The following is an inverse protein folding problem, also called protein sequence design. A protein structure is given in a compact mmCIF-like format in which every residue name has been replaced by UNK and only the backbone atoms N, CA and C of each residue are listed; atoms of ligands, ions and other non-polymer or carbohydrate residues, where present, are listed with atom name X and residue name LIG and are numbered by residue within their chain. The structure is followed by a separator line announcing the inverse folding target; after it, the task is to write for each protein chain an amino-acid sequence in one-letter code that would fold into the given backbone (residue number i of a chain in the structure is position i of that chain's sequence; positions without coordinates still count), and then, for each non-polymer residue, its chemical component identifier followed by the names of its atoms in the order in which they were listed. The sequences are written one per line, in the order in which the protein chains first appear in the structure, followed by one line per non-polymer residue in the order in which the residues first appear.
data_IF_991086765987
#
_entry.id   IF_991086765987
#
_cell.length_a   1.000
_cell.length_b   1.000
_cell.length_c   1.000
_cell.angle_alpha   90.00
_cell.angle_beta   90.00
_cell.angle_gamma   90.00
#
_symmetry.space_group_name_H-M   'P 1'
#
loop_
_entity.id
_entity.type
_entity.pdbx_description
1 polymer ?
#
# COMPACT_ATOMS: atom_id res chain seq x y z
N UNK A 1 -71.64 -4.90 29.06
CA UNK A 1 -71.23 -4.80 28.05
C UNK A 1 -69.85 -3.83 27.84
N UNK A 2 -68.82 -4.15 27.72
CA UNK A 2 -67.53 -3.27 27.54
C UNK A 2 -67.39 -3.14 26.08
N UNK A 3 -67.43 -1.30 26.35
CA UNK A 3 -66.50 -0.77 25.31
C UNK A 3 -65.19 -1.29 24.89
N UNK A 4 -65.05 -1.81 23.39
CA UNK A 4 -63.78 -1.76 22.81
C UNK A 4 -63.06 -0.33 22.92
N UNK A 5 -61.59 -0.56 23.53
CA UNK A 5 -60.86 0.35 23.63
C UNK A 5 -60.03 0.32 22.07
N UNK A 6 -60.19 1.32 21.03
CA UNK A 6 -59.09 0.89 20.00
C UNK A 6 -57.68 0.83 20.30
N UNK A 7 -57.06 0.04 19.94
CA UNK A 7 -55.44 0.16 20.19
C UNK A 7 -54.93 1.31 19.45
N UNK A 8 -53.83 1.53 20.01
CA UNK A 8 -52.91 2.65 19.27
C UNK A 8 -51.95 2.54 18.21
N UNK A 9 -52.21 3.02 16.86
CA UNK A 9 -51.28 3.07 15.94
C UNK A 9 -49.94 3.01 15.83
N UNK A 10 -49.37 1.59 15.48
CA UNK A 10 -47.82 1.72 15.76
C UNK A 10 -47.47 2.84 14.42
N UNK A 11 -47.01 3.79 15.03
CA UNK A 11 -45.96 4.57 13.94
C UNK A 11 -44.67 4.61 14.75
N UNK A 12 -43.95 3.59 13.66
CA UNK A 12 -42.32 3.43 13.44
C UNK A 12 -42.10 2.01 12.53
N UNK A 13 -42.84 1.63 11.74
CA UNK A 13 -42.13 0.68 10.59
C UNK A 13 -41.00 1.54 9.90
N UNK A 14 -39.72 1.27 10.40
CA UNK A 14 -38.71 1.33 9.65
C UNK A 14 -39.14 1.24 8.08
N UNK A 15 -39.32 2.14 7.15
CA UNK A 15 -39.34 2.01 5.66
C UNK A 15 -37.71 1.20 5.36
N UNK A 16 -38.15 0.33 4.80
CA UNK A 16 -36.52 -0.68 3.98
C UNK A 16 -36.24 0.37 3.46
N UNK A 17 -34.92 0.14 2.84
CA UNK A 17 -34.32 1.20 2.01
C UNK A 17 -35.44 0.95 0.07
N UNK A 18 -35.57 1.82 -0.31
CA UNK A 18 -36.09 1.85 -1.72
C UNK A 18 -35.46 0.97 -2.24
N UNK A 19 -35.78 -0.63 -2.27
CA UNK A 19 -35.44 -1.45 -3.31
C UNK A 19 -35.51 -1.08 -4.85
N UNK A 20 -34.67 -0.26 -5.24
CA UNK A 20 -34.50 0.79 -6.93
C UNK A 20 -34.61 -0.56 -7.81
N UNK A 21 -35.51 -0.99 -8.67
CA UNK A 21 -35.52 -1.66 -9.58
C UNK A 21 -35.07 -3.96 -8.98
N UNK A 22 -35.64 -4.37 -9.46
CA UNK A 22 -35.09 -5.85 -9.51
C UNK A 22 -33.85 -5.46 -10.92
N UNK A 23 -33.14 -5.38 -10.32
CA UNK A 23 -31.75 -5.97 -11.27
C UNK A 23 -31.67 -7.22 -11.47
N UNK A 24 -31.75 -7.45 -12.82
CA UNK A 24 -31.90 -8.63 -13.97
C UNK A 24 -30.92 -9.39 -13.99
N UNK A 25 -29.89 -8.87 -12.73
CA UNK A 25 -28.71 -9.53 -12.50
C UNK A 25 -28.19 -9.42 -11.27
N UNK A 26 -27.05 -9.98 -10.84
CA UNK A 26 -26.70 -9.83 -9.76
C UNK A 26 -25.46 -8.75 -9.96
N UNK A 27 -25.41 -7.91 -9.24
CA UNK A 27 -24.02 -7.26 -9.37
C UNK A 27 -23.02 -7.12 -8.94
N UNK A 28 -22.86 -8.35 -7.73
CA UNK A 28 -21.10 -8.82 -7.38
C UNK A 28 -20.88 -9.65 -7.99
N UNK A 29 -21.89 -10.32 -9.24
CA UNK A 29 -20.88 -11.05 -10.52
C UNK A 29 -20.76 -10.15 -11.49
N UNK A 30 -21.76 -9.98 -12.09
CA UNK A 30 -21.49 -9.24 -13.28
C UNK A 30 -20.53 -7.88 -13.28
N UNK A 31 -20.35 -6.76 -12.48
CA UNK A 31 -19.63 -5.63 -12.19
C UNK A 31 -18.09 -6.13 -12.21
N UNK A 32 -17.73 -7.67 -11.65
CA UNK A 32 -16.32 -7.55 -11.56
C UNK A 32 -16.07 -8.66 -12.56
N UNK A 33 -17.05 -9.25 -13.34
CA UNK A 33 -16.92 -10.10 -14.69
C UNK A 33 -16.57 -9.18 -15.71
N UNK A 34 -17.65 -8.03 -15.76
CA UNK A 34 -16.96 -6.72 -16.97
C UNK A 34 -15.74 -6.29 -16.51
N UNK A 35 -15.40 -6.27 -15.36
CA UNK A 35 -14.57 -5.53 -15.22
C UNK A 35 -12.99 -6.28 -15.41
N UNK A 36 -13.19 -7.45 -15.23
CA UNK A 36 -12.42 -8.73 -15.75
C UNK A 36 -11.52 -8.49 -16.87
N UNK A 37 -13.07 -8.67 -18.05
CA UNK A 37 -13.02 -8.35 -19.33
C UNK A 37 -12.27 -7.57 -19.64
N UNK A 38 -12.82 -6.23 -19.15
CA UNK A 38 -12.19 -5.11 -19.75
C UNK A 38 -10.52 -5.05 -19.06
N UNK A 39 -10.46 -5.11 -17.93
CA UNK A 39 -8.74 -5.29 -17.59
C UNK A 39 -8.28 -6.19 -18.55
N UNK A 40 -8.23 -6.87 -18.99
CA UNK A 40 -7.82 -8.26 -19.66
C UNK A 40 -7.94 -7.85 -21.03
N UNK A 41 -8.40 -6.67 -21.88
CA UNK A 41 -8.34 -6.07 -22.57
C UNK A 41 -7.47 -5.00 -23.06
N UNK A 42 -7.16 -4.31 -21.68
CA UNK A 42 -6.74 -2.93 -21.56
C UNK A 42 -5.20 -3.70 -20.99
N UNK A 43 -4.93 -4.61 -20.37
CA UNK A 43 -3.32 -5.06 -20.45
C UNK A 43 -2.74 -5.85 -21.84
N UNK A 44 -4.07 -6.56 -22.49
CA UNK A 44 -3.19 -6.63 -23.95
C UNK A 44 -3.38 -4.99 -25.19
N UNK A 45 -3.65 -4.74 -24.58
CA UNK A 45 -3.31 -3.30 -25.54
C UNK A 45 -1.95 -2.53 -25.25
N UNK A 46 -1.99 -2.02 -23.64
CA UNK A 46 -0.87 -1.98 -23.26
C UNK A 46 0.70 -2.87 -23.49
N UNK A 47 0.15 -4.27 -23.54
CA UNK A 47 1.01 -5.02 -24.36
C UNK A 47 1.70 -5.02 -25.58
N UNK A 48 0.52 -4.60 -26.52
CA UNK A 48 0.63 -4.18 -27.75
C UNK A 48 1.35 -3.01 -28.29
N UNK A 49 1.16 -2.08 -27.54
CA UNK A 49 1.69 -0.55 -27.41
C UNK A 49 3.03 -0.77 -27.42
N UNK A 50 3.48 -1.67 -26.46
CA UNK A 50 5.00 -1.88 -26.58
C UNK A 50 5.67 -2.38 -27.52
N UNK A 51 5.64 -2.81 -28.29
CA UNK A 51 5.98 -3.76 -29.32
C UNK A 51 5.47 -4.93 -29.06
N UNK A 52 5.29 -5.82 -28.05
CA UNK A 52 5.07 -7.32 -27.73
C UNK A 52 4.02 -7.46 -27.69
N UNK A 53 3.65 -7.66 -28.86
CA UNK A 53 2.36 -8.73 -29.36
C UNK A 53 2.78 -10.04 -29.11
N UNK A 54 2.30 -10.71 -28.28
CA UNK A 54 2.24 -12.01 -27.55
C UNK A 54 1.28 -12.34 -26.92
N UNK A 55 0.37 -13.45 -27.49
CA UNK A 55 -1.05 -13.38 -27.44
C UNK A 55 -1.05 -14.10 -25.94
N UNK A 56 0.31 -14.78 -25.39
CA UNK A 56 0.09 -15.18 -24.23
C UNK A 56 0.18 -13.94 -23.22
N UNK A 57 -0.36 -12.87 -23.07
CA UNK A 57 -0.46 -12.25 -22.23
C UNK A 57 -2.23 -11.94 -21.60
N UNK A 58 -2.46 -12.85 -22.90
CA UNK A 58 -4.36 -12.94 -22.50
C UNK A 58 -4.36 -14.19 -22.09
N UNK A 59 -3.38 -14.86 -21.33
CA UNK A 59 -3.70 -16.21 -19.99
C UNK A 59 -2.75 -16.50 -19.54
N UNK A 60 -1.64 -15.55 -19.53
CA UNK A 60 -0.37 -15.69 -18.57
C UNK A 60 -0.70 -14.99 -17.12
N UNK A 61 -0.25 -15.13 -16.06
CA UNK A 61 -0.41 -14.99 -14.95
C UNK A 61 1.45 -13.85 -14.89
N UNK A 62 0.62 -12.32 -15.34
CA UNK A 62 1.87 -11.63 -15.00
C UNK A 62 1.44 -10.11 -16.14
N UNK A 63 1.92 -9.51 -15.49
CA UNK A 63 2.01 -8.06 -16.27
C UNK A 63 1.00 -7.11 -15.93
N UNK A 64 1.06 -5.48 -16.20
CA UNK A 64 0.32 -4.28 -15.58
C UNK A 64 -0.75 -4.23 -16.84
N UNK A 65 -2.24 -3.28 -16.79
CA UNK A 65 -2.65 -3.87 -15.42
C UNK A 65 -2.97 -4.99 -14.11
N UNK A 66 -3.02 -5.34 -13.25
CA UNK A 66 -3.36 -6.30 -12.34
C UNK A 66 -4.91 -6.58 -12.31
N UNK A 67 -5.15 -7.45 -13.05
CA UNK A 67 -6.77 -8.03 -13.53
C UNK A 67 -7.19 -8.93 -11.75
N UNK A 68 -6.78 -9.17 -11.13
CA UNK A 68 -6.59 -10.07 -9.83
C UNK A 68 -7.04 -8.92 -9.03
N UNK A 69 -6.50 -7.72 -8.80
CA UNK A 69 -6.44 -6.36 -8.25
C UNK A 69 -7.93 -5.89 -8.72
N UNK A 70 -8.04 -5.60 -9.96
CA UNK A 70 -9.03 -5.05 -10.38
C UNK A 70 -10.62 -5.65 -9.76
N UNK A 71 -10.48 -6.89 -10.02
CA UNK A 71 -11.48 -7.62 -9.87
C UNK A 71 -11.93 -7.59 -8.44
N UNK A 72 -10.44 -7.93 -7.57
CA UNK A 72 -11.50 -7.91 -5.87
C UNK A 72 -11.72 -6.28 -5.85
N UNK A 73 -11.28 -5.15 -6.35
CA UNK A 73 -11.68 -3.79 -6.06
C UNK A 73 -12.62 -3.57 -6.38
N UNK A 74 -12.66 -3.95 -7.42
CA UNK A 74 -14.43 -3.51 -7.97
C UNK A 74 -15.55 -4.60 -7.33
N UNK A 75 -15.10 -5.83 -6.93
CA UNK A 75 -16.49 -6.21 -6.04
C UNK A 75 -16.43 -5.76 -4.66
N UNK A 76 -15.19 -4.99 -4.26
CA UNK A 76 -15.47 -4.49 -2.80
C UNK A 76 -16.21 -3.23 -2.75
N UNK A 77 -15.87 -2.54 -3.94
CA UNK A 77 -16.23 -0.90 -4.17
C UNK A 77 -18.17 -1.05 -4.22
N UNK A 78 -18.35 -2.19 -5.20
CA UNK A 78 -19.34 -2.59 -5.59
C UNK A 78 -20.22 -3.01 -4.37
N UNK A 79 -20.10 -3.81 -3.37
CA UNK A 79 -20.26 -3.83 -2.07
C UNK A 79 -20.22 -2.80 -1.33
N UNK A 80 -19.59 -1.78 -0.84
CA UNK A 80 -19.39 -0.77 -0.23
C UNK A 80 -20.93 0.87 -1.06
N UNK A 81 -20.74 0.27 -2.58
CA UNK A 81 -21.99 1.39 -2.99
C UNK A 81 -23.22 0.75 -2.87
N UNK A 82 -23.37 -0.42 -2.79
CA UNK A 82 -24.75 -1.24 -2.71
C UNK A 82 -25.35 -1.14 -1.27
N UNK A 83 -24.36 -2.09 -0.55
CA UNK A 83 -25.13 -2.37 0.55
C UNK A 83 -24.27 -1.09 1.76
N UNK A 84 -23.46 -0.50 1.72
CA UNK A 84 -23.14 0.26 2.41
C UNK A 84 -21.84 -0.27 3.19
N UNK A 85 -20.88 0.56 3.86
CA UNK A 85 -19.98 0.39 4.38
C UNK A 85 -19.60 -0.33 5.86
N UNK A 86 -21.03 -0.15 6.41
CA UNK A 86 -21.26 -1.34 7.45
C UNK A 86 -22.00 -2.62 7.14
N UNK A 87 -22.36 -2.89 6.49
CA UNK A 87 -22.67 -4.19 5.37
C UNK A 87 -21.73 -5.20 6.27
N UNK A 88 -22.18 -6.52 6.33
CA UNK A 88 -21.22 -7.86 5.95
C UNK A 88 -20.78 -7.94 5.22
N UNK A 89 -21.36 -7.63 3.51
CA UNK A 89 -21.06 -8.38 2.35
C UNK A 89 -19.24 -6.90 2.10
N UNK A 90 -19.59 -5.68 2.43
CA UNK A 90 -18.66 -5.26 2.19
C UNK A 90 -17.63 -5.33 3.17
N UNK A 91 -17.48 -5.47 4.55
CA UNK A 91 -16.50 -6.23 5.16
C UNK A 91 -15.79 -7.68 4.91
N UNK A 92 -16.96 -8.18 4.32
CA UNK A 92 -15.88 -9.68 3.41
C UNK A 92 -15.23 -9.53 2.35
N UNK A 93 -16.08 -8.46 1.51
CA UNK A 93 -15.17 -8.13 0.33
C UNK A 93 -13.94 -7.57 0.37
N UNK A 94 -13.96 -6.37 1.03
CA UNK A 94 -12.53 -5.45 1.72
C UNK A 94 -12.00 -6.64 2.05
N UNK A 95 -11.85 -7.50 3.25
CA UNK A 95 -10.76 -8.54 3.74
C UNK A 95 -10.29 -8.86 2.64
N UNK A 96 -11.30 -9.76 1.68
CA UNK A 96 -11.05 -10.81 0.75
C UNK A 96 -10.18 -10.12 -0.15
N UNK A 97 -10.46 -8.62 -0.88
CA UNK A 97 -9.41 -7.97 -1.44
C UNK A 97 -8.26 -7.61 -1.23
N UNK A 98 -7.81 -7.41 0.21
CA UNK A 98 -6.81 -6.93 1.17
C UNK A 98 -5.79 -8.86 1.17
N UNK A 99 -6.63 -9.31 1.34
CA UNK A 99 -5.41 -10.93 1.09
C UNK A 99 -5.32 -11.16 -0.21
N UNK A 100 -6.08 -11.10 -0.91
CA UNK A 100 -5.83 -11.32 -2.83
C UNK A 100 -4.64 -10.31 -3.13
N UNK A 101 -4.99 -8.88 -2.72
CA UNK A 101 -4.05 -7.89 -2.99
C UNK A 101 -2.24 -8.19 -2.58
N UNK A 102 -2.24 -8.74 -1.23
CA UNK A 102 -1.64 -9.13 -0.74
C UNK A 102 -0.55 -10.30 -0.99
N UNK A 103 -1.02 -11.53 -1.84
CA UNK A 103 -0.73 -12.36 -2.19
C UNK A 103 0.12 -12.05 -3.66
N UNK A 104 -0.92 -11.43 -4.04
CA UNK A 104 -0.18 -10.41 -5.38
C UNK A 104 1.16 -9.59 -5.47
N UNK A 105 1.05 -9.13 -4.29
CA UNK A 105 2.55 -8.81 -4.00
C UNK A 105 3.68 -9.40 -2.99
N UNK A 106 3.59 -10.19 -2.48
CA UNK A 106 4.56 -10.55 -1.61
C UNK A 106 4.94 -12.46 -1.93
N UNK A 107 4.08 -12.82 -1.97
CA UNK A 107 4.20 -14.91 -1.88
C UNK A 107 5.03 -14.69 -3.17
N UNK A 108 4.54 -14.56 -4.51
CA UNK A 108 5.01 -14.58 -5.95
C UNK A 108 5.81 -14.36 -6.10
N UNK A 109 6.87 -13.34 -5.40
CA UNK A 109 7.81 -12.54 -5.74
C UNK A 109 8.86 -13.61 -4.96
N UNK A 110 8.89 -13.61 -3.63
CA UNK A 110 10.12 -14.59 -2.89
C UNK A 110 10.12 -15.89 -3.93
N UNK A 111 9.16 -16.69 -3.92
CA UNK A 111 9.05 -17.83 -4.69
C UNK A 111 10.05 -18.02 -6.16
N UNK A 112 9.81 -16.71 -6.74
CA UNK A 112 10.43 -16.56 -8.26
C UNK A 112 11.87 -16.22 -8.01
N UNK A 113 12.00 -15.07 -6.88
CA UNK A 113 13.49 -14.99 -6.61
C UNK A 113 14.38 -16.44 -6.14
N UNK A 114 13.46 -17.39 -5.47
CA UNK A 114 14.10 -18.56 -4.81
C UNK A 114 14.40 -19.94 -6.42
N UNK A 115 13.42 -19.38 -6.90
CA UNK A 115 13.22 -20.33 -8.46
C UNK A 115 14.39 -19.80 -9.56
N UNK A 116 15.13 -18.47 -9.51
CA UNK A 116 15.87 -17.99 -10.27
C UNK A 116 17.36 -18.16 -9.66
N UNK A 117 17.07 -18.26 -8.26
CA UNK A 117 18.57 -18.56 -7.77
C UNK A 117 18.90 -20.12 -7.59
N UNK A 118 17.93 -21.30 -7.26
CA UNK A 118 18.10 -22.40 -8.41
C UNK A 118 18.25 -22.55 -9.14
N UNK A 119 17.97 -21.99 -10.18
CA UNK A 119 18.41 -22.19 -11.69
C UNK A 119 19.30 -22.06 -12.03
N UNK A 120 20.03 -20.79 -11.33
CA UNK A 120 21.64 -20.40 -11.24
C UNK A 120 22.54 -21.15 -10.57
N UNK A 121 22.12 -22.06 -10.00
CA UNK A 121 22.90 -23.07 -9.07
C UNK A 121 23.07 -23.82 -10.34
N UNK A 122 21.86 -24.60 -10.81
CA UNK A 122 21.71 -25.98 -11.58
C UNK A 122 22.43 -25.07 -12.71
N UNK A 123 22.52 -24.42 -13.39
CA UNK A 123 23.63 -24.02 -14.01
C UNK A 123 24.82 -23.93 -14.26
N UNK A 124 25.41 -23.09 -13.28
CA UNK A 124 26.80 -23.40 -12.90
C UNK A 124 27.35 -24.75 -12.33
N UNK A 125 26.68 -25.71 -11.77
CA UNK A 125 26.54 -27.10 -11.51
C UNK A 125 27.14 -28.37 -12.70
N UNK A 126 26.09 -27.77 -13.78
CA UNK A 126 26.18 -28.48 -15.53
C UNK A 126 27.57 -27.83 -16.09
N UNK A 127 27.71 -26.90 -15.81
CA UNK A 127 29.26 -26.12 -16.42
C UNK A 127 30.49 -26.74 -15.67
N UNK A 128 30.11 -27.27 -14.38
CA UNK A 128 30.95 -28.08 -13.54
C UNK A 128 31.55 -29.58 -13.98
N UNK A 129 30.53 -29.73 -14.88
CA UNK A 129 30.34 -31.43 -15.24
C UNK A 129 29.91 -32.09 -13.92
N UNK A 130 29.31 -31.46 -13.08
CA UNK A 130 28.68 -32.39 -11.49
C UNK A 130 27.43 -33.20 -12.32
N UNK A 131 27.10 -34.39 -12.23
CA UNK A 131 25.95 -34.82 -12.54
C UNK A 131 24.90 -34.81 -11.56
N UNK A 132 24.13 -34.27 -11.93
CA UNK A 132 22.83 -33.75 -11.18
C UNK A 132 21.63 -34.39 -11.97
N UNK A 133 20.75 -34.95 -11.50
CA UNK A 133 19.41 -35.67 -11.87
C UNK A 133 18.77 -34.61 -12.13
N UNK A 134 18.44 -33.76 -13.11
CA UNK A 134 17.77 -32.66 -13.32
C UNK A 134 16.69 -33.14 -13.74
N UNK A 135 15.25 -32.22 -13.27
CA UNK A 135 13.94 -32.27 -13.55
C UNK A 135 13.99 -32.01 -15.50
N UNK A 136 13.32 -32.19 -16.29
CA UNK A 136 13.72 -31.87 -17.35
C UNK A 136 13.95 -30.47 -17.97
N UNK A 137 12.91 -30.04 -16.71
CA UNK A 137 13.08 -27.97 -17.60
C UNK A 137 12.95 -27.19 -16.16
N UNK A 138 13.80 -26.13 -16.66
CA UNK A 138 13.82 -25.04 -15.71
C UNK A 138 12.75 -24.25 -14.23
N UNK A 139 13.04 -24.24 -13.50
CA UNK A 139 11.73 -24.04 -12.74
C UNK A 139 11.25 -22.37 -12.82
N UNK A 140 9.72 -22.01 -13.08
CA UNK A 140 9.46 -20.97 -13.40
C UNK A 140 9.64 -19.87 -13.05
N UNK A 141 10.61 -18.69 -13.20
CA UNK A 141 10.85 -17.77 -12.73
C UNK A 141 9.54 -17.12 -12.77
N UNK A 142 8.43 -17.00 -11.52
CA UNK A 142 7.19 -15.92 -11.59
C UNK A 142 7.84 -15.11 -11.13
N UNK A 143 8.20 -13.59 -11.64
CA UNK A 143 8.29 -12.60 -10.91
C UNK A 143 7.08 -11.96 -10.47
N UNK A 144 6.48 -11.91 -9.35
CA UNK A 144 5.53 -11.66 -8.79
C UNK A 144 5.13 -10.20 -9.21
N UNK A 145 3.72 -9.74 -9.07
CA UNK A 145 3.18 -8.23 -9.71
C UNK A 145 4.40 -7.46 -9.12
N UNK A 146 4.72 -6.30 -10.19
CA UNK A 146 5.33 -4.80 -9.15
C UNK A 146 4.36 -4.32 -8.70
N UNK A 147 4.57 -3.40 -7.00
CA UNK A 147 3.57 -2.95 -6.63
C UNK A 147 2.75 -1.87 -6.84
N UNK A 148 2.96 -1.31 -8.08
CA UNK A 148 2.23 -0.39 -9.05
C UNK A 148 1.25 -1.34 -10.15
N UNK A 149 1.62 -2.35 -10.11
CA UNK A 149 1.15 -2.84 -11.42
C UNK A 149 -0.70 -3.64 -10.45
N UNK A 150 -0.35 -3.69 -9.10
CA UNK A 150 -1.77 -3.83 -8.07
C UNK A 150 -2.36 -2.50 -7.78
N UNK A 151 -1.29 -1.96 -7.75
CA UNK A 151 -2.21 -0.31 -7.28
C UNK A 151 -2.75 0.28 -8.24
N UNK A 152 -2.47 0.07 -9.70
CA UNK A 152 -2.58 0.26 -10.66
C UNK A 152 -4.12 -0.47 -10.77
N UNK A 153 -4.35 -1.97 -11.30
CA UNK A 153 -5.22 -2.54 -11.17
C UNK A 153 -6.34 -1.94 -10.52
N UNK A 154 -6.17 -2.11 -9.30
CA UNK A 154 -7.14 -1.50 -7.81
C UNK A 154 -7.95 -0.21 -8.28
N UNK A 155 -7.07 0.61 -8.78
CA UNK A 155 -7.77 1.81 -9.44
C UNK A 155 -8.47 1.77 -10.14
N UNK A 156 -8.44 1.01 -11.04
CA UNK A 156 -8.90 0.45 -12.50
C UNK A 156 -10.47 -0.14 -12.07
N UNK A 157 -10.37 -1.31 -10.64
CA UNK A 157 -11.21 -1.62 -10.18
C UNK A 157 -12.19 -0.60 -9.97
N UNK A 158 -11.88 0.40 -8.80
CA UNK A 158 -12.08 1.31 -7.94
C UNK A 158 -12.99 2.09 -9.28
N UNK A 159 -12.95 2.70 -10.52
CA UNK A 159 -12.65 3.61 -11.42
C UNK A 159 -14.08 2.60 -12.38
N UNK A 160 -14.23 1.13 -12.77
CA UNK A 160 -15.37 0.69 -13.50
C UNK A 160 -16.06 0.57 -12.61
N UNK A 161 -15.80 0.24 -11.47
CA UNK A 161 -17.30 -0.26 -10.18
C UNK A 161 -17.70 1.18 -10.21
N UNK A 162 -16.75 2.30 -9.60
CA UNK A 162 -17.95 3.80 -10.06
C UNK A 162 -18.99 3.82 -11.36
N UNK A 163 -18.13 4.16 -12.41
CA UNK A 163 -19.26 4.06 -13.69
C UNK A 163 -20.24 2.91 -14.01
N UNK A 164 -20.00 1.29 -13.58
CA UNK A 164 -20.89 1.08 -13.63
C UNK A 164 -22.05 1.08 -12.36
N UNK A 165 -21.86 1.95 -11.20
CA UNK A 165 -22.53 2.23 -10.16
C UNK A 165 -23.16 3.65 -10.22
N UNK A 166 -22.91 4.41 -11.04
CA UNK A 166 -22.98 5.84 -11.34
C UNK A 166 -23.89 6.15 -10.63
N UNK A 167 -25.12 5.93 -10.34
CA UNK A 167 -26.46 6.24 -9.95
C UNK A 167 -26.38 6.29 -8.30
N UNK A 168 -25.47 5.24 -7.76
CA UNK A 168 -24.92 5.13 -6.36
C UNK A 168 -24.28 5.36 -5.82
N UNK A 169 -23.30 6.16 -6.53
CA UNK A 169 -22.50 7.38 -6.05
C UNK A 169 -22.50 8.47 -4.91
N UNK A 170 -24.01 9.23 -4.75
CA UNK A 170 -24.18 9.70 -3.72
C UNK A 170 -23.81 9.38 -2.44
N UNK A 171 -23.81 7.48 -2.41
CA UNK A 171 -23.31 7.26 -0.84
C UNK A 171 -22.42 6.85 -0.75
N UNK A 172 -21.42 7.73 -1.57
CA UNK A 172 -20.07 7.89 -1.14
C UNK A 172 -20.40 9.56 -0.30
N UNK A 173 -20.70 9.73 -0.91
CA UNK A 173 -20.81 11.81 -0.37
C UNK A 173 -21.49 11.62 0.82
N UNK A 174 -22.73 11.24 0.88
CA UNK A 174 -23.44 10.60 2.21
C UNK A 174 -22.11 10.15 3.05
N UNK A 175 -21.29 9.24 2.82
CA UNK A 175 -20.18 8.69 3.47
C UNK A 175 -19.40 9.14 4.15
N UNK A 176 -18.63 10.69 3.20
CA UNK A 176 -17.36 11.47 3.33
C UNK A 176 -17.50 12.76 4.18
N UNK A 177 -18.90 12.53 3.96
CA UNK A 177 -19.79 13.71 4.93
C UNK A 177 -20.22 13.25 6.16
N UNK A 178 -20.31 12.58 6.38
CA UNK A 178 -20.44 11.63 7.87
C UNK A 178 -20.03 12.63 9.21
N UNK A 179 -20.99 13.02 9.99
CA UNK A 179 -20.07 13.66 11.27
C UNK A 179 -19.58 12.38 11.61
N UNK A 180 -17.84 12.42 12.07
CA UNK A 180 -17.26 11.94 13.05
C UNK A 180 -17.32 11.56 14.41
N UNK A 181 -17.53 10.21 14.90
CA UNK A 181 -17.94 9.49 16.02
C UNK A 181 -16.40 9.59 16.91
N UNK A 182 -16.56 9.76 17.60
CA UNK A 182 -15.57 10.03 19.52
C UNK A 182 -14.84 8.78 18.94
N UNK A 183 -14.58 7.65 18.52
CA UNK A 183 -13.48 6.64 18.25
C UNK A 183 -13.12 6.93 17.03
N UNK A 184 -13.11 7.41 15.83
CA UNK A 184 -12.10 8.26 15.09
C UNK A 184 -11.81 9.61 15.72
N UNK A 185 -11.97 9.97 15.81
CA UNK A 185 -11.57 11.39 16.94
C UNK A 185 -10.14 10.71 17.73
N UNK A 186 -10.25 9.91 19.09
CA UNK A 186 -9.58 9.05 19.44
C UNK A 186 -8.34 8.35 18.77
N UNK A 187 -8.51 8.17 17.19
CA UNK A 187 -7.65 7.56 16.49
C UNK A 187 -7.07 8.63 16.00
N UNK A 188 -7.80 9.46 15.23
CA UNK A 188 -6.63 10.48 14.97
C UNK A 188 -5.73 10.79 15.54
N UNK A 189 -6.14 11.52 17.30
CA UNK A 189 -5.22 12.05 18.13
C UNK A 189 -4.28 11.26 18.38
N UNK A 190 -4.67 9.65 18.75
CA UNK A 190 -3.78 8.24 19.30
C UNK A 190 -2.48 8.38 17.89
N UNK A 191 -2.75 8.55 16.39
CA UNK A 191 -1.79 8.53 15.23
C UNK A 191 -1.12 9.68 15.37
N UNK A 192 -1.53 10.64 15.66
CA UNK A 192 -0.94 12.37 15.62
C UNK A 192 0.12 11.92 16.72
N UNK A 193 -0.07 11.63 17.64
CA UNK A 193 0.97 11.80 18.52
C UNK A 193 1.91 10.26 18.69
N UNK A 194 1.27 9.28 17.91
CA UNK A 194 2.64 8.32 17.50
C UNK A 194 3.33 8.48 16.47
N UNK A 195 2.80 9.79 15.59
CA UNK A 195 3.73 10.48 14.07
C UNK A 195 4.68 11.34 15.30
N UNK A 196 4.43 11.93 15.76
CA UNK A 196 5.44 12.75 16.13
C UNK A 196 6.76 12.18 17.20
N UNK A 197 5.83 10.83 18.17
CA UNK A 197 7.30 10.27 19.19
C UNK A 197 8.45 9.54 18.07
N UNK A 198 7.56 8.83 17.10
CA UNK A 198 8.35 7.94 15.96
C UNK A 198 9.03 9.07 15.10
N UNK A 199 8.67 10.13 14.40
CA UNK A 199 9.55 11.08 14.06
C UNK A 199 11.02 11.14 15.05
N UNK A 200 10.67 12.20 16.14
CA UNK A 200 11.61 12.13 17.34
C UNK A 200 13.18 10.91 17.43
N UNK A 201 12.21 10.32 17.63
CA UNK A 201 12.72 8.53 17.29
C UNK A 201 13.28 8.15 16.37
N UNK A 202 12.55 7.95 15.21
CA UNK A 202 13.86 8.01 14.18
C UNK A 202 14.77 9.24 13.84
N UNK A 203 14.61 10.28 13.99
CA UNK A 203 15.69 11.64 13.73
C UNK A 203 16.41 11.20 14.45
N UNK A 204 16.61 10.76 15.92
CA UNK A 204 18.25 10.44 17.50
C UNK A 204 18.42 9.48 16.69
N UNK A 205 17.96 8.22 16.63
CA UNK A 205 18.31 7.00 16.97
C UNK A 205 18.94 6.91 15.62
N UNK A 206 18.44 6.71 14.01
CA UNK A 206 18.84 6.76 12.77
C UNK A 206 19.91 7.32 12.17
N UNK A 207 19.72 8.81 13.02
CA UNK A 207 20.82 9.50 12.38
C UNK A 207 21.99 9.73 13.45
N UNK A 208 22.18 8.64 14.56
CA UNK A 208 23.09 9.04 15.14
C UNK A 208 24.34 7.14 14.55
N UNK A 209 23.49 6.56 14.25
CA UNK A 209 23.94 5.40 13.20
C UNK A 209 24.22 5.52 12.05
N UNK A 210 23.44 6.42 11.19
CA UNK A 210 23.64 6.41 9.54
C UNK A 210 24.30 7.85 9.14
N UNK A 211 24.93 8.57 10.25
CA UNK A 211 25.43 10.17 9.76
C UNK A 211 26.17 9.79 8.61
N UNK A 212 26.37 9.09 8.29
CA UNK A 212 27.85 9.27 7.14
C UNK A 212 27.30 8.94 5.49
N UNK A 213 25.72 8.32 5.29
CA UNK A 213 25.05 8.16 4.31
C UNK A 213 24.32 9.27 4.20
N UNK A 214 24.60 10.29 3.35
CA UNK A 214 23.54 11.22 2.59
C UNK A 214 22.30 11.51 2.83
N UNK A 215 22.12 10.27 1.65
CA UNK A 215 20.55 10.37 1.51
C UNK A 215 19.97 9.54 2.81
N UNK A 216 20.18 8.52 3.32
CA UNK A 216 19.38 8.47 4.79
C UNK A 216 19.25 9.41 5.56
N UNK A 217 20.22 10.73 6.04
CA UNK A 217 19.83 11.43 6.83
C UNK A 217 18.93 12.78 5.70
N UNK A 218 18.91 12.99 4.60
CA UNK A 218 18.26 13.61 3.72
C UNK A 218 16.52 12.89 3.77
N UNK A 219 16.52 11.92 3.65
CA UNK A 219 15.10 10.95 4.27
C UNK A 219 14.67 11.32 5.24
N UNK A 220 15.37 10.93 6.15
CA UNK A 220 14.80 11.31 7.79
C UNK A 220 14.61 12.49 7.95
N UNK A 221 15.35 13.47 7.71
CA UNK A 221 15.12 15.23 8.14
C UNK A 221 13.95 15.44 7.07
N UNK A 222 13.50 15.47 5.76
CA UNK A 222 12.22 15.39 5.39
C UNK A 222 11.25 14.39 5.35
N UNK A 223 11.13 13.35 6.41
CA UNK A 223 10.11 12.43 6.44
C UNK A 223 9.93 13.24 7.94
N UNK A 224 11.06 13.49 8.71
CA UNK A 224 10.73 14.41 9.87
C UNK A 224 9.41 15.56 10.10
N UNK A 225 9.87 16.41 9.23
CA UNK A 225 9.68 17.45 8.84
C UNK A 225 7.67 17.25 7.88
N UNK A 226 7.71 16.31 7.63
CA UNK A 226 6.85 15.76 6.88
C UNK A 226 5.41 15.21 8.29
N UNK A 227 6.18 14.43 9.17
CA UNK A 227 5.47 13.82 9.98
C UNK A 227 5.19 14.75 10.90
N UNK A 228 5.90 15.69 11.51
CA UNK A 228 5.62 16.96 12.36
C UNK A 228 4.23 17.72 11.60
N UNK A 229 4.05 18.45 10.59
CA UNK A 229 3.64 19.14 9.65
C UNK A 229 1.68 17.94 10.01
N UNK A 230 2.08 16.28 9.08
CA UNK A 230 1.01 15.72 9.56
C UNK A 230 -0.10 15.64 11.08
N UNK A 231 0.84 15.28 12.02
CA UNK A 231 0.32 15.70 13.35
C UNK A 231 -0.10 17.13 13.83
N UNK A 232 0.98 17.96 13.43
CA UNK A 232 0.12 19.47 13.34
C UNK A 232 -1.28 19.53 12.74
N UNK A 233 -1.44 18.93 11.72
CA UNK A 233 -2.80 19.15 11.38
C UNK A 233 -3.79 17.93 11.74
N UNK A 234 -3.35 17.08 12.14
CA UNK A 234 -4.01 16.33 12.90
C UNK A 234 -4.86 16.64 14.29
N UNK A 235 -3.59 17.34 15.22
CA UNK A 235 -4.14 17.81 16.14
C UNK A 235 -5.38 18.97 16.04
N UNK A 236 -4.93 19.83 15.09
CA UNK A 236 -6.10 20.75 14.22
C UNK A 236 -7.69 20.26 14.00
N UNK A 237 -7.62 18.98 13.74
CA UNK A 237 -8.30 18.19 13.21
C UNK A 237 -8.98 18.16 14.24
N UNK A 238 -8.27 17.45 15.10
CA UNK A 238 -9.14 16.52 16.14
C UNK A 238 -9.98 17.86 17.27
N UNK A 239 -9.11 18.83 17.35
CA UNK A 239 -9.43 20.38 17.95
C UNK A 239 -10.79 20.77 17.19
N UNK A 240 -10.95 20.61 15.49
CA UNK A 240 -12.30 21.21 14.87
C UNK A 240 -13.28 19.93 15.16
N UNK A 241 -12.96 18.75 15.22
CA UNK A 241 -13.46 17.41 15.27
C UNK A 241 -14.58 17.77 16.70
N UNK A 242 -13.97 17.88 17.63
CA UNK A 242 -14.29 18.21 19.47
C UNK A 242 -15.15 19.52 19.38
N UNK A 243 -14.64 20.65 18.56
CA UNK A 243 -15.74 21.75 18.70
C UNK A 243 -17.09 21.67 17.97
N UNK A 244 -17.15 20.25 17.35
CA UNK A 244 -18.54 19.88 16.51
C UNK A 244 -18.23 20.98 15.08
N UNK A 245 -17.63 21.47 15.13
CA UNK A 245 -17.53 22.63 13.50
C UNK A 245 -18.20 22.22 12.28
N UNK A 246 -19.52 22.44 11.63
CA UNK A 246 -19.92 21.94 10.58
C UNK A 246 -18.76 22.19 9.15
N UNK A 247 -19.00 20.89 8.80
CA UNK A 247 -18.19 20.82 7.96
C UNK A 247 -16.62 20.20 8.04
N UNK A 248 -16.20 20.86 8.77
CA UNK A 248 -14.74 20.51 9.83
C UNK A 248 -14.56 19.07 10.47
N UNK A 249 -16.24 18.65 11.48
CA UNK A 249 -16.10 17.29 11.76
C UNK A 249 -16.17 16.14 10.38
N UNK A 250 -16.27 16.47 9.62
CA UNK A 250 -16.99 15.37 8.65
C UNK A 250 -15.88 13.95 8.11
N UNK A 251 -15.84 12.74 8.27
CA UNK A 251 -14.88 11.98 7.82
C UNK A 251 -14.03 12.14 6.65
N UNK A 252 -14.19 13.11 5.49
CA UNK A 252 -13.69 13.73 4.37
C UNK A 252 -11.97 13.47 4.94
N UNK A 253 -12.22 14.87 6.50
CA UNK A 253 -10.79 15.39 6.67
C UNK A 253 -9.86 14.17 7.16
N UNK A 254 -10.08 13.56 8.34
CA UNK A 254 -9.15 12.01 8.61
C UNK A 254 -8.96 11.54 7.27
N UNK A 255 -9.77 11.28 6.27
CA UNK A 255 -9.50 10.23 5.40
C UNK A 255 -9.03 10.67 4.40
N UNK A 256 -8.26 12.18 4.37
CA UNK A 256 -7.91 12.76 3.24
C UNK A 256 -6.27 12.70 4.12
N UNK A 257 -6.00 13.50 5.37
CA UNK A 257 -5.32 13.26 5.94
C UNK A 257 -4.29 12.26 5.76
N UNK A 258 -5.12 10.98 6.09
CA UNK A 258 -4.74 9.66 5.81
C UNK A 258 -4.04 9.19 4.71
N UNK A 259 -4.68 9.49 3.45
CA UNK A 259 -4.47 9.29 1.97
C UNK A 259 -2.82 10.03 1.83
N UNK A 260 -3.30 11.16 1.92
CA UNK A 260 -1.81 11.75 1.54
C UNK A 260 -0.57 11.66 2.57
N UNK A 261 -0.80 11.33 3.67
CA UNK A 261 0.33 11.11 4.40
C UNK A 261 1.51 9.67 3.99
N UNK A 262 0.02 9.14 4.28
CA UNK A 262 0.50 7.51 3.27
C UNK A 262 1.29 7.24 2.13
N UNK A 263 0.45 8.25 1.20
CA UNK A 263 1.03 8.58 -0.21
C UNK A 263 2.67 9.63 0.15
N UNK A 264 3.00 10.32 0.78
CA UNK A 264 4.13 11.09 1.14
C UNK A 264 4.57 10.19 1.57
N UNK A 265 4.60 8.93 2.62
CA UNK A 265 5.86 8.28 2.82
C UNK A 265 5.82 7.35 1.95
N UNK A 266 5.32 6.71 1.04
CA UNK A 266 5.86 6.22 0.00
C UNK A 266 6.03 6.81 -1.22
N UNK A 267 6.07 7.93 -0.91
CA UNK A 267 7.03 8.83 -2.07
C UNK A 267 8.24 8.84 -1.53
N UNK A 268 8.26 9.08 -0.13
CA UNK A 268 9.95 9.21 0.55
C UNK A 268 10.38 7.81 0.14
N UNK A 269 9.97 6.81 0.70
CA UNK A 269 10.69 5.57 0.44
C UNK A 269 10.84 5.02 -0.84
N UNK A 270 10.11 5.71 -2.06
CA UNK A 270 10.51 5.20 -3.63
C UNK A 270 11.67 6.34 -4.13
N UNK A 271 11.86 7.73 -3.67
CA UNK A 271 12.60 8.52 -3.93
C UNK A 271 14.25 7.78 -3.58
N UNK A 272 14.38 7.38 -1.67
CA UNK A 272 15.19 7.36 -1.83
C UNK A 272 15.93 5.45 -1.60
N UNK A 273 14.57 4.46 -1.63
CA UNK A 273 15.11 3.22 -1.54
C UNK A 273 16.12 2.96 -2.66
N UNK A 274 16.31 3.31 -3.43
CA UNK A 274 17.31 3.14 -4.38
C UNK A 274 18.82 3.71 -4.22
N UNK A 275 19.16 4.64 -3.68
CA UNK A 275 19.97 5.70 -3.12
C UNK A 275 21.01 4.40 -2.05
N UNK A 276 20.72 4.43 -0.75
CA UNK A 276 20.34 3.72 0.45
C UNK A 276 21.73 2.62 -0.09
N UNK A 277 21.23 1.44 -0.72
CA UNK A 277 21.89 0.86 -0.62
C UNK A 277 23.24 0.50 -1.37
N UNK A 278 23.32 1.24 -1.96
CA UNK A 278 24.51 2.15 -3.15
C UNK A 278 25.49 2.80 -2.21
N UNK A 279 25.03 3.95 -1.62
CA UNK A 279 25.94 4.58 -0.51
C UNK A 279 26.29 3.84 0.24
N UNK A 280 25.45 2.57 1.01
CA UNK A 280 26.25 1.75 1.48
C UNK A 280 27.30 0.90 1.32
N UNK A 281 26.73 0.59 0.07
CA UNK A 281 28.48 -0.27 -0.50
C UNK A 281 29.53 0.70 -1.06
N UNK A 282 29.12 1.50 -1.04
CA UNK A 282 30.33 2.58 -1.24
C UNK A 282 30.89 3.29 -0.01
N UNK A 283 30.54 3.31 0.73
CA UNK A 283 30.83 3.58 2.50
C UNK A 283 31.27 2.19 2.89
N UNK A 284 31.24 1.54 2.76
CA UNK A 284 32.05 0.09 3.43
C UNK A 284 33.13 -0.55 2.09
N UNK A 285 33.34 0.12 0.53
CA UNK A 285 34.30 0.07 0.31
C UNK A 285 35.34 1.12 0.59
N UNK A 286 35.25 2.02 0.88
CA UNK A 286 35.69 3.51 1.37
C UNK A 286 36.40 2.52 2.82
N UNK A 287 35.62 1.93 3.59
CA UNK A 287 35.99 1.93 5.45
C UNK A 287 37.20 0.50 5.04
N UNK A 288 36.65 -0.47 3.77
CA UNK A 288 38.02 -1.57 3.57
C UNK A 288 39.28 -1.31 3.13
N UNK A 289 39.06 0.13 2.54
CA UNK A 289 40.57 1.27 1.96
C UNK A 289 41.06 2.03 2.90
N UNK A 290 40.47 2.34 3.63
CA UNK A 290 40.96 3.31 4.67
C UNK A 290 41.42 1.74 5.57
N UNK A 291 41.09 0.74 5.93
CA UNK A 291 41.90 -0.02 6.75
C UNK A 291 42.90 -0.60 6.47
N UNK A 292 43.11 -0.91 4.73
CA UNK A 292 44.73 -1.25 4.17
C UNK A 292 45.68 0.08 4.25
N UNK A 293 45.09 0.97 3.88
CA UNK A 293 46.05 2.40 3.83
C UNK A 293 46.43 2.90 5.30
N UNK A 294 45.82 3.00 6.31
CA UNK A 294 46.06 3.20 7.27
C UNK A 294 47.20 2.33 8.30
N UNK A 295 47.19 0.74 7.54
CA UNK A 295 47.76 -0.76 8.70
C UNK A 295 47.27 -0.26 10.03
N UNK A 296 47.55 -1.78 10.58
CA UNK A 296 46.92 -1.63 12.20
C UNK A 296 47.27 -0.43 12.96
N UNK A 297 47.87 -0.19 12.32
CA UNK A 297 48.98 1.02 14.17
C UNK A 297 49.00 2.68 13.79
N UNK A 298 47.25 2.63 12.98
CA UNK A 298 47.23 4.40 13.41
C UNK A 298 46.76 5.40 14.33
N UNK A 299 46.56 4.67 15.52
CA UNK A 299 45.82 4.77 17.11
C UNK A 299 47.76 4.76 17.46
N UNK A 300 48.67 4.11 17.07
CA UNK A 300 50.07 4.39 17.89
C UNK A 300 50.81 5.12 17.27
N UNK A 301 50.64 5.23 16.14
CA UNK A 301 51.24 6.12 15.08
C UNK A 301 50.70 7.92 15.30
N UNK A 302 49.60 8.03 15.67
CA UNK A 302 49.09 9.44 15.91
C UNK A 302 49.72 9.58 17.86
N UNK A 303 49.74 8.60 18.56
CA UNK A 303 50.05 8.40 20.05
C UNK A 303 52.12 8.37 19.72
N UNK A 304 52.61 8.31 18.59
CA UNK A 304 54.01 8.74 18.83
C UNK A 304 54.04 10.22 18.02
N UNK A 305 53.36 10.69 16.99
CA UNK A 305 53.57 11.45 16.35
C UNK A 305 53.10 13.04 17.79
N UNK A 306 52.43 12.67 18.71
CA UNK A 306 51.83 13.69 19.86
C UNK A 306 52.81 13.20 20.66
N UNK A 307 53.76 12.69 20.67
CA UNK A 307 54.51 11.83 21.99
C UNK A 307 55.68 13.45 20.91
N UNK A 308 56.30 13.22 19.62
CA UNK A 308 57.15 13.51 19.56
C UNK A 308 56.91 15.34 19.53
N UNK A 309 55.65 15.58 19.30
CA UNK A 309 55.29 17.45 19.24
C UNK A 309 55.36 17.55 21.30
N UNK A 310 55.56 16.68 22.06
CA UNK A 310 56.24 16.96 23.54
C UNK A 310 57.10 17.05 23.94
N UNK A 311 58.42 16.39 23.29
CA UNK A 311 59.53 17.01 23.32
C UNK A 311 60.26 18.07 22.51
#
# INVERSE_FOLDING_TARGET
MPMRLAAPIPTGQHCPPRRTAMNLYNPYIVIPLLVWMITQVLKFLVAAGQGRIDFRYLYASGGMPSVHSAVVSSLAFTAFLIDGPQSAIFGLSAIFAAIVMYDSFGVRRSTGEQAAAINAILDGLNEGNVPVKHPPHKLREILGHKPLEVMAGAIIGLLFAALFNANQLGGVVDFVTTPVGQMVEYAVLLVSTVFVVAAFVARFYVIRRYRRVPAIVQAIHLGFWAALVFAAIGFGLVFLISQNIAGANWLLWPSLLLIVSLATFALLAYSYGPHVPLQLAELSDKDSKDIWFEGPNKKRRAAKARAKKRR
#
